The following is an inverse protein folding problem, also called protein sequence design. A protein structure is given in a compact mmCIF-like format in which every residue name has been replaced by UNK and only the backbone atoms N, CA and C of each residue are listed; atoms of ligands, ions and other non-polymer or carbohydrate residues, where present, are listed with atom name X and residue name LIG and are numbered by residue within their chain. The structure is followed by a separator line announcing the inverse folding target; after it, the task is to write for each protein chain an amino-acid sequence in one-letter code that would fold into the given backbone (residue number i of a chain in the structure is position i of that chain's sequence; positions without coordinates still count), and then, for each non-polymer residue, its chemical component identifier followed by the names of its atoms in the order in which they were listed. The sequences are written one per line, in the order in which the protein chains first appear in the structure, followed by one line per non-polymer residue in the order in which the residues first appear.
data_IF_033477369144
#
_entry.id   IF_033477369144
#
_cell.length_a   1.000
_cell.length_b   1.000
_cell.length_c   1.000
_cell.angle_alpha   90.00
_cell.angle_beta   90.00
_cell.angle_gamma   90.00
#
_symmetry.space_group_name_H-M   'P 1'
#
loop_
_entity.id
_entity.type
_entity.pdbx_description
1 polymer ?
#
# COMPACT_ATOMS: atom_id res chain seq x y z
N UNK A 1 -19.50 -8.12 -11.48
CA UNK A 1 -19.88 -6.85 -10.29
C UNK A 1 -18.24 -6.51 -9.94
N UNK A 2 -18.07 -6.03 -9.51
CA UNK A 2 -17.12 -4.71 -8.29
C UNK A 2 -17.15 -5.19 -7.34
N UNK A 3 -16.38 -5.85 -6.76
CA UNK A 3 -16.31 -5.82 -5.23
C UNK A 3 -14.38 -4.90 -4.83
N UNK A 4 -15.37 -3.82 -4.67
CA UNK A 4 -14.39 -3.00 -4.10
C UNK A 4 -14.51 -2.78 -2.56
N UNK A 5 -13.22 -2.51 -1.59
CA UNK A 5 -13.17 -2.59 -0.23
C UNK A 5 -11.56 -1.12 -0.09
N UNK A 6 -12.32 -0.19 0.61
CA UNK A 6 -11.28 0.37 0.98
C UNK A 6 -11.01 0.14 2.41
N UNK A 7 -9.99 0.30 2.97
CA UNK A 7 -9.35 -0.13 4.25
C UNK A 7 -8.70 1.35 4.62
N UNK A 8 -9.20 2.14 5.66
CA UNK A 8 -8.35 3.11 6.15
C UNK A 8 -7.60 2.86 7.24
N UNK A 9 -6.53 3.74 7.39
CA UNK A 9 -5.32 2.76 9.11
C UNK A 9 -5.27 1.73 9.18
N UNK A 10 -5.07 1.07 7.76
CA UNK A 10 -5.23 -0.55 7.76
C UNK A 10 -3.95 -1.05 8.81
N UNK A 11 -4.20 -2.18 9.24
CA UNK A 11 -3.17 -2.47 10.22
C UNK A 11 -2.52 -2.14 11.33
N UNK A 12 -2.79 -0.85 11.28
CA UNK A 12 -2.05 -0.38 12.17
C UNK A 12 -2.01 -0.54 13.82
N UNK A 13 -2.74 -1.41 13.81
CA UNK A 13 -2.25 -2.31 15.53
C UNK A 13 -2.02 -4.21 15.37
N UNK A 14 -1.86 -4.57 13.80
CA UNK A 14 -1.97 -6.08 13.71
C UNK A 14 -0.45 -6.00 13.94
N UNK A 15 -0.67 -7.71 14.19
CA UNK A 15 1.36 -8.16 13.77
C UNK A 15 1.08 -8.59 12.29
N UNK A 16 2.58 -8.62 11.56
CA UNK A 16 2.46 -9.14 10.85
C UNK A 16 1.94 -10.22 9.81
N UNK A 17 1.49 -10.95 10.91
CA UNK A 17 1.63 -12.31 10.64
C UNK A 17 -0.06 -12.29 10.31
N UNK A 18 -1.34 -11.67 11.53
CA UNK A 18 -2.61 -11.22 11.29
C UNK A 18 -2.74 -10.59 9.78
N UNK A 19 -1.67 -9.56 9.29
CA UNK A 19 -1.70 -8.86 8.77
C UNK A 19 -1.97 -9.30 7.43
N UNK A 20 -1.23 -10.59 6.73
CA UNK A 20 -0.88 -11.25 5.89
C UNK A 20 -1.78 -11.81 5.46
N UNK A 21 -2.08 -12.54 6.47
CA UNK A 21 -3.80 -13.42 6.70
C UNK A 21 -4.75 -12.93 6.41
N UNK A 22 -4.95 -11.33 6.90
CA UNK A 22 -5.93 -10.87 5.85
C UNK A 22 -5.93 -10.92 4.41
N UNK A 23 -4.77 -10.53 3.99
CA UNK A 23 -4.53 -9.80 2.72
C UNK A 23 -4.88 -10.96 2.01
N UNK A 24 -4.41 -12.33 2.12
CA UNK A 24 -4.77 -13.39 1.52
C UNK A 24 -5.91 -14.08 1.63
N UNK A 25 -6.42 -14.08 2.81
CA UNK A 25 -7.93 -14.27 2.73
C UNK A 25 -8.98 -13.16 1.84
N UNK A 26 -8.65 -11.73 1.30
CA UNK A 26 -9.26 -10.75 0.55
C UNK A 26 -8.82 -11.12 -0.95
N UNK A 27 -7.62 -11.93 -1.04
CA UNK A 27 -7.30 -12.47 -2.33
C UNK A 27 -7.90 -13.67 -2.75
N UNK A 28 -8.07 -14.59 -1.75
CA UNK A 28 -9.59 -15.57 -1.77
C UNK A 28 -10.99 -15.45 -2.61
N UNK A 29 -11.00 -13.72 -1.41
CA UNK A 29 -12.72 -13.44 -2.02
C UNK A 29 -12.99 -12.80 -3.66
N UNK A 30 -11.61 -12.66 -3.66
CA UNK A 30 -11.80 -11.97 -5.24
C UNK A 30 -12.16 -10.55 -4.86
N UNK A 31 -11.74 -9.31 -4.06
CA UNK A 31 -11.99 -8.66 -3.84
C UNK A 31 -10.90 -7.87 -4.10
N UNK A 32 -11.15 -6.07 -4.67
CA UNK A 32 -10.40 -5.02 -4.85
C UNK A 32 -10.14 -4.17 -3.69
N UNK A 33 -8.56 -4.36 -3.61
CA UNK A 33 -8.45 -3.19 -2.63
C UNK A 33 -7.91 -2.09 -2.70
N UNK A 34 -7.82 -1.40 -1.95
CA UNK A 34 -7.60 -0.36 -1.81
C UNK A 34 -7.28 0.16 -0.11
N UNK A 35 -5.76 0.66 0.56
CA UNK A 35 -5.32 0.39 1.62
C UNK A 35 -4.47 1.77 1.18
N UNK A 36 -5.29 1.96 2.54
CA UNK A 36 -4.38 3.47 2.87
C UNK A 36 -3.89 3.29 4.68
N UNK A 37 -2.93 3.58 4.85
CA UNK A 37 -1.60 2.73 5.57
C UNK A 37 -0.52 4.14 5.85
N UNK A 38 0.34 4.02 6.75
CA UNK A 38 1.57 4.83 7.28
C UNK A 38 2.33 3.77 6.18
N UNK A 39 3.18 4.41 6.13
CA UNK A 39 4.48 4.25 4.69
C UNK A 39 5.03 2.92 5.96
N UNK A 40 5.31 3.24 7.17
CA UNK A 40 5.93 2.10 7.78
C UNK A 40 5.55 0.74 7.58
N UNK A 41 4.15 0.29 7.07
CA UNK A 41 3.45 -0.69 7.12
C UNK A 41 3.66 -1.57 5.43
N UNK A 42 4.53 -0.76 4.46
CA UNK A 42 4.70 -1.23 3.07
C UNK A 42 5.47 -2.37 3.34
N UNK A 43 5.80 -2.66 3.63
CA UNK A 43 7.34 -3.96 3.55
C UNK A 43 6.16 -5.59 3.76
N UNK A 44 4.79 -5.59 4.35
CA UNK A 44 3.76 -6.02 4.30
C UNK A 44 2.85 -6.67 3.86
N UNK A 45 2.21 -5.04 2.99
CA UNK A 45 1.25 -5.43 1.62
C UNK A 45 2.35 -5.08 0.41
N UNK A 46 3.27 -4.69 0.76
CA UNK A 46 4.28 -5.17 -0.98
C UNK A 46 3.95 -5.67 -2.12
N UNK A 47 3.39 -7.21 -1.42
CA UNK A 47 3.36 -8.10 -1.99
C UNK A 47 2.29 -8.53 -2.77
N UNK A 48 1.12 -7.63 -2.18
CA UNK A 48 -0.22 -8.11 -2.40
C UNK A 48 -1.06 -6.88 -3.61
N UNK A 49 -0.34 -6.01 -3.51
CA UNK A 49 -0.80 -4.79 -4.61
C UNK A 49 0.39 -4.45 -5.85
N UNK A 50 -0.55 -4.06 -6.66
CA UNK A 50 -0.39 -3.94 -7.94
C UNK A 50 0.44 -2.39 -7.91
N UNK A 51 -0.03 -1.44 -7.17
CA UNK A 51 0.34 0.12 -7.39
C UNK A 51 0.59 0.58 -6.05
N UNK A 52 1.45 1.44 -5.99
CA UNK A 52 1.20 2.24 -4.76
C UNK A 52 1.73 4.19 -4.98
N UNK A 53 0.49 4.42 -3.94
CA UNK A 53 0.50 6.15 -4.17
C UNK A 53 1.06 6.69 -2.72
N UNK A 54 2.55 7.40 -3.09
CA UNK A 54 2.73 8.34 -2.15
C UNK A 54 2.39 9.74 -1.78
N UNK A 55 1.05 9.62 -0.77
CA UNK A 55 1.24 11.01 -0.42
C UNK A 55 1.74 11.78 0.67
N UNK A 56 2.19 13.11 0.18
CA UNK A 56 2.77 14.23 0.61
C UNK A 56 2.23 15.14 0.56
N UNK A 57 2.72 16.23 1.95
CA UNK A 57 2.30 17.33 1.72
C UNK A 57 3.49 18.72 1.08
N UNK A 58 3.26 19.18 0.08
CA UNK A 58 4.12 20.31 -0.83
C UNK A 58 4.08 20.99 0.61
N UNK A 59 5.34 21.43 0.91
CA UNK A 59 5.63 22.36 1.91
C UNK A 59 6.20 23.82 1.67
N UNK A 60 5.18 24.45 0.36
CA UNK A 60 5.64 25.59 -0.03
C UNK A 60 4.15 25.67 -0.83
N UNK A 61 3.64 24.81 -1.05
CA UNK A 61 2.04 25.20 -1.93
C UNK A 61 0.94 24.76 -0.49
N UNK A 62 1.14 24.28 0.69
CA UNK A 62 0.24 23.08 1.40
C UNK A 62 -0.80 22.62 0.78
N UNK A 63 0.11 21.84 -0.18
CA UNK A 63 -1.49 20.91 -1.50
C UNK A 63 -0.78 19.76 -1.14
N UNK A 64 -1.79 18.69 -0.49
CA UNK A 64 -1.36 17.14 -1.20
C UNK A 64 -1.18 16.85 -2.17
N UNK A 65 -0.20 16.32 -2.35
CA UNK A 65 0.29 15.86 -3.79
C UNK A 65 0.54 13.91 -3.94
N UNK A 66 0.42 13.60 -5.12
CA UNK A 66 0.24 11.89 -4.97
C UNK A 66 1.34 11.89 -5.60
N UNK A 67 2.12 10.86 -5.43
CA UNK A 67 2.73 10.25 -6.68
C UNK A 67 2.71 8.58 -6.85
N UNK A 68 2.13 8.46 -7.73
CA UNK A 68 1.96 6.84 -7.95
C UNK A 68 3.19 6.39 -8.94
N UNK A 69 3.27 5.40 -8.68
CA UNK A 69 4.33 3.86 -9.13
C UNK A 69 3.18 2.37 -9.41
N UNK A 70 3.58 1.53 -9.98
CA UNK A 70 3.42 0.60 -10.10
C UNK A 70 4.54 -0.17 -9.00
N UNK A 71 4.13 -1.38 -8.83
CA UNK A 71 4.85 -2.05 -7.82
C UNK A 71 6.23 -2.38 -8.91
N UNK A 72 6.23 -2.62 -10.16
CA UNK A 72 7.84 -2.75 -10.47
C UNK A 72 8.29 -1.44 -10.26
N UNK A 73 8.19 -0.67 -10.68
CA UNK A 73 8.89 0.95 -10.22
C UNK A 73 8.94 1.06 -8.88
N UNK A 74 8.15 0.67 -8.18
CA UNK A 74 8.50 0.80 -6.68
C UNK A 74 9.68 -0.21 -6.18
N UNK A 75 9.52 -1.22 -6.67
CA UNK A 75 10.74 -2.23 -6.09
C UNK A 75 12.21 -1.46 -6.99
N UNK A 76 12.10 -1.62 -8.48
CA UNK A 76 13.93 -1.07 -8.84
C UNK A 76 13.83 0.62 -8.31
N UNK A 77 13.22 1.21 -7.72
CA UNK A 77 13.56 2.28 -6.94
C UNK A 77 14.12 1.83 -5.63
N UNK A 78 13.43 0.76 -5.01
CA UNK A 78 14.04 0.20 -3.32
C UNK A 78 15.79 -0.59 -3.54
N UNK A 79 15.69 -0.82 -4.92
CA UNK A 79 16.72 -2.06 -5.07
C UNK A 79 17.85 -1.12 -5.48
N UNK A 80 17.45 0.11 -6.33
CA UNK A 80 18.88 1.14 -6.67
C UNK A 80 18.68 2.03 -5.43
N UNK A 81 17.96 2.17 -4.25
CA UNK A 81 18.10 3.07 -3.34
C UNK A 81 19.33 2.15 -1.80
N UNK A 82 19.37 0.65 -2.00
CA UNK A 82 19.78 -0.06 -0.94
C UNK A 82 21.38 -0.53 -1.83
N UNK A 83 21.86 -0.16 -3.20
CA UNK A 83 22.88 -0.50 -4.20
C UNK A 83 24.05 1.02 -3.85
#
# INVERSE_FOLDING_TARGET
TFHFVVIDEAFSRSSDESTRFGLELFQTLDLQLMIVTPLQKIHIIEPYVASVGFCHNDGETFKSAIQNLTIEEYRRRKDAALS
#
